data_IF_827341867693
#
_entry.id   IF_827341867693
#
_cell.length_a   1.000
_cell.length_b   1.000
_cell.length_c   1.000
_cell.angle_alpha   90.00
_cell.angle_beta   90.00
_cell.angle_gamma   90.00
#
_symmetry.space_group_name_H-M   'P 1'
#
loop_
_entity.id
_entity.type
_entity.pdbx_description
1 polymer ?
#
# COMPACT_ATOMS: atom_id res chain seq x y z
N UNK A 1 -3.76 20.03 40.62
CA UNK A 1 -4.44 18.73 39.46
C UNK A 1 -4.66 19.41 38.36
N UNK A 2 -3.66 19.33 37.13
CA UNK A 2 -3.92 19.53 35.97
C UNK A 2 -4.89 19.09 35.06
N UNK A 3 -5.58 20.04 34.52
CA UNK A 3 -6.87 19.62 33.94
C UNK A 3 -6.12 19.21 32.39
N UNK A 4 -7.27 17.98 32.08
CA UNK A 4 -6.95 16.90 31.00
C UNK A 4 -7.39 17.99 30.13
N UNK A 5 -6.57 18.48 28.65
CA UNK A 5 -6.81 18.86 27.76
C UNK A 5 -8.18 18.19 27.46
N UNK A 6 -9.42 18.63 26.70
CA UNK A 6 -10.47 18.28 25.92
C UNK A 6 -9.88 17.65 24.51
N UNK A 7 -10.70 16.54 24.18
CA UNK A 7 -9.89 15.95 23.04
C UNK A 7 -10.23 16.41 21.93
N UNK A 8 -9.47 17.37 20.69
CA UNK A 8 -9.36 17.65 20.17
C UNK A 8 -9.99 17.08 18.95
N UNK A 9 -10.91 17.67 18.10
CA UNK A 9 -11.73 16.65 16.87
C UNK A 9 -10.91 17.13 15.95
N UNK A 10 -10.53 15.98 15.27
CA UNK A 10 -10.04 15.23 13.69
C UNK A 10 -10.83 15.38 13.05
N UNK A 11 -10.20 15.99 11.89
CA UNK A 11 -10.88 15.35 10.33
C UNK A 11 -10.09 13.83 9.73
N UNK A 12 -10.70 13.02 9.95
CA UNK A 12 -9.89 12.09 9.18
C UNK A 12 -10.66 11.39 7.33
N UNK A 13 -9.65 10.97 6.94
CA UNK A 13 -10.10 10.49 5.72
C UNK A 13 -9.79 9.01 5.36
N UNK A 14 -10.34 8.04 4.87
CA UNK A 14 -9.85 6.63 4.51
C UNK A 14 -9.69 6.51 2.93
N UNK A 15 -8.90 6.43 2.50
CA UNK A 15 -8.07 6.24 0.70
C UNK A 15 -9.46 4.78 0.66
N UNK A 16 -9.79 4.89 -0.48
CA UNK A 16 -10.67 3.38 -1.48
C UNK A 16 -10.06 3.57 -2.62
N UNK A 17 -8.69 2.70 -2.73
CA UNK A 17 -8.04 2.64 -4.10
C UNK A 17 -6.94 1.65 -4.30
N UNK A 18 -6.81 0.78 -5.40
CA UNK A 18 -5.95 0.20 -5.49
C UNK A 18 -4.21 0.46 -5.93
N UNK A 19 -3.35 -0.40 -5.45
CA UNK A 19 -1.89 -0.11 -6.20
C UNK A 19 -1.75 0.09 -7.93
N UNK A 20 -0.77 0.26 -8.27
CA UNK A 20 -0.41 -0.10 -9.17
C UNK A 20 0.38 -1.43 -9.70
N UNK A 21 -0.11 -2.46 -9.62
CA UNK A 21 1.01 -3.25 -9.36
C UNK A 21 2.39 -3.69 -10.45
N UNK A 22 3.01 -3.89 -9.94
CA UNK A 22 4.40 -3.94 -10.13
C UNK A 22 5.16 -2.45 -10.82
N UNK A 23 4.72 -1.54 -10.03
CA UNK A 23 4.94 -0.42 -10.55
C UNK A 23 4.96 0.52 -9.37
N UNK A 24 6.04 0.51 -8.14
CA UNK A 24 6.13 1.13 -7.20
C UNK A 24 6.23 2.83 -7.40
N UNK A 25 6.81 3.28 -8.55
CA UNK A 25 6.83 4.45 -8.58
C UNK A 25 5.08 5.08 -9.62
N UNK A 26 5.15 4.70 -10.00
CA UNK A 26 3.26 4.63 -10.59
C UNK A 26 2.22 4.89 -9.11
N UNK A 27 2.70 3.93 -8.28
CA UNK A 27 2.33 3.83 -6.82
C UNK A 27 2.24 5.09 -6.35
N UNK A 28 3.59 5.35 -5.78
CA UNK A 28 3.56 6.43 -5.40
C UNK A 28 3.35 8.00 -5.72
N UNK A 29 3.52 8.22 -7.33
CA UNK A 29 2.87 9.37 -7.75
C UNK A 29 1.05 9.37 -7.67
N UNK A 30 0.57 8.00 -7.63
CA UNK A 30 -0.84 7.69 -7.31
C UNK A 30 -1.21 8.11 -5.48
N UNK A 31 -0.13 7.86 -4.68
CA UNK A 31 -0.49 8.31 -3.13
C UNK A 31 -0.55 9.86 -2.87
N UNK A 32 0.84 10.36 -3.68
CA UNK A 32 1.03 11.80 -3.56
C UNK A 32 -0.26 12.80 -4.09
N UNK A 33 -0.82 12.12 -5.60
CA UNK A 33 -2.41 12.81 -5.77
C UNK A 33 -3.53 12.45 -5.08
N UNK A 34 -3.82 11.23 -3.97
CA UNK A 34 -4.45 11.30 -3.11
C UNK A 34 -4.53 11.84 -1.81
N UNK A 35 -2.96 11.98 -1.05
CA UNK A 35 -2.85 13.09 -0.10
C UNK A 35 -3.16 14.19 -0.50
N UNK A 36 -2.81 14.97 -1.46
CA UNK A 36 -2.87 16.18 -2.31
C UNK A 36 -4.70 16.72 -1.75
N UNK A 37 -5.42 15.56 -2.56
CA UNK A 37 -6.71 15.33 -2.77
C UNK A 37 -7.35 15.66 -1.47
N UNK A 38 -6.98 14.61 -0.04
CA UNK A 38 -7.43 14.39 0.86
C UNK A 38 -7.11 16.16 1.84
N UNK A 39 -6.04 16.84 1.88
CA UNK A 39 -5.46 17.80 2.03
C UNK A 39 -6.53 18.42 1.82
N UNK A 40 -7.21 18.60 0.43
CA UNK A 40 -7.69 19.76 -0.10
C UNK A 40 -9.12 19.95 0.20
N UNK A 41 -9.70 18.78 1.53
CA UNK A 41 -10.83 18.38 1.88
C UNK A 41 -10.59 18.85 3.63
N UNK A 42 -9.93 18.92 4.13
CA UNK A 42 -9.24 19.53 5.02
C UNK A 42 -8.58 18.07 6.02
N UNK A 43 -8.31 17.41 5.80
CA UNK A 43 -7.72 16.08 6.76
C UNK A 43 -6.45 16.34 7.38
N UNK A 44 -7.16 15.78 8.01
CA UNK A 44 -5.68 15.89 9.28
C UNK A 44 -4.88 14.71 9.37
N UNK A 45 -5.65 13.57 8.79
CA UNK A 45 -4.92 11.78 9.15
C UNK A 45 -5.52 11.18 8.14
N UNK A 46 -5.18 11.02 7.45
CA UNK A 46 -5.47 9.86 5.55
C UNK A 46 -4.75 8.55 5.90
N UNK A 47 -5.62 7.61 6.06
CA UNK A 47 -5.50 6.11 6.15
C UNK A 47 -5.19 5.13 4.94
N UNK A 48 -4.65 4.41 4.39
CA UNK A 48 -4.01 3.80 2.99
C UNK A 48 -3.85 2.47 3.27
N UNK A 49 -4.94 1.77 2.42
CA UNK A 49 -5.21 0.38 2.44
C UNK A 49 -3.85 -0.51 3.03
N UNK A 50 -3.79 -2.17 3.22
CA UNK A 50 -2.65 -2.47 3.48
C UNK A 50 -2.03 -2.66 2.41
N UNK A 51 -0.44 -2.69 2.01
CA UNK A 51 -0.01 -2.91 0.97
C UNK A 51 0.08 -2.42 -0.07
N UNK A 52 -0.59 -1.19 0.17
CA UNK A 52 -1.06 -0.16 -1.12
C UNK A 52 0.05 0.41 -1.91
N UNK A 53 1.69 0.08 -1.44
CA UNK A 53 2.89 0.43 -2.42
C UNK A 53 3.37 -0.49 -2.91
N UNK A 54 3.68 -1.84 -2.22
CA UNK A 54 3.99 -2.62 -2.84
C UNK A 54 3.48 -3.56 -3.43
N UNK A 55 2.11 -3.56 -3.64
CA UNK A 55 1.23 -4.59 -3.84
C UNK A 55 0.84 -5.78 -2.87
N UNK A 56 -0.36 -6.58 -3.22
CA UNK A 56 -0.47 -7.45 -2.52
C UNK A 56 -0.71 -8.18 -3.64
N UNK A 57 -0.06 -9.75 -3.33
CA UNK A 57 0.26 -10.62 -4.81
C UNK A 57 -1.23 -11.79 -4.80
N UNK A 58 -2.45 -10.96 -4.58
CA UNK A 58 -3.98 -12.00 -4.24
C UNK A 58 -3.58 -13.03 -5.43
N UNK A 59 -3.92 -14.65 -5.29
CA UNK A 59 -4.04 -15.55 -5.72
C UNK A 59 -2.33 -15.70 -6.49
N UNK A 60 -1.46 -15.37 -6.29
CA UNK A 60 -0.37 -16.04 -6.53
C UNK A 60 0.20 -16.92 -5.66
N UNK A 61 0.46 -18.13 -6.17
CA UNK A 61 1.40 -19.39 -4.95
C UNK A 61 3.08 -19.22 -5.32
N UNK A 62 3.36 -18.04 -6.04
CA UNK A 62 4.57 -18.10 -6.92
C UNK A 62 5.26 -19.08 -7.70
N UNK A 63 4.31 -20.20 -8.31
CA UNK A 63 4.68 -21.18 -8.95
C UNK A 63 5.15 -22.07 -7.69
N UNK A 64 4.87 -22.17 -6.78
CA UNK A 64 5.75 -23.49 -5.77
C UNK A 64 4.19 -24.89 -5.37
N UNK A 65 4.81 -25.56 -6.23
CA UNK A 65 3.98 -26.73 -5.79
C UNK A 65 4.94 -27.83 -5.26
N UNK A 66 4.70 -28.77 -4.02
CA UNK A 66 5.16 -29.79 -3.21
C UNK A 66 5.91 -30.59 -4.69
N UNK A 67 6.82 -31.14 -4.59
CA UNK A 67 7.45 -32.17 -5.76
C UNK A 67 7.31 -32.18 -6.80
N UNK A 68 7.13 -31.05 -7.06
CA UNK A 68 7.50 -30.44 -9.01
C UNK A 68 8.22 -28.52 -8.56
N UNK A 69 9.36 -29.39 -9.77
CA UNK A 69 10.46 -28.02 -9.85
C UNK A 69 9.84 -27.36 -10.75
N UNK A 70 9.22 -26.44 -10.30
CA UNK A 70 8.65 -24.66 -11.72
C UNK A 70 10.26 -24.03 -11.68
N UNK A 71 10.86 -23.96 -12.78
CA UNK A 71 11.77 -22.94 -13.25
C UNK A 71 11.67 -21.49 -13.13
N UNK A 72 10.38 -21.51 -13.71
CA UNK A 72 9.79 -19.70 -13.37
C UNK A 72 9.79 -19.35 -11.92
N UNK A 73 9.45 -20.32 -10.92
CA UNK A 73 8.63 -20.10 -10.08
C UNK A 73 9.61 -18.47 -8.78
N UNK A 74 10.94 -19.26 -9.05
CA UNK A 74 12.06 -17.77 -8.30
C UNK A 74 11.97 -16.76 -9.33
N UNK A 75 11.52 -16.28 -10.81
CA UNK A 75 11.42 -15.28 -11.69
C UNK A 75 10.23 -14.79 -11.15
N UNK A 76 9.11 -15.22 -10.73
CA UNK A 76 8.17 -14.39 -10.05
C UNK A 76 8.06 -13.85 -8.50
N UNK A 77 8.80 -14.61 -8.17
CA UNK A 77 8.90 -13.99 -6.94
C UNK A 77 10.71 -12.55 -6.72
N UNK A 78 11.48 -13.03 -7.98
CA UNK A 78 12.20 -11.98 -8.23
C UNK A 78 11.59 -11.21 -8.39
N UNK A 79 10.48 -10.96 -9.53
CA UNK A 79 9.65 -9.78 -9.66
C UNK A 79 9.01 -8.66 -8.48
N UNK A 80 8.67 -9.85 -7.99
CA UNK A 80 7.28 -9.42 -6.74
C UNK A 80 8.78 -8.80 -6.03
N UNK A 81 9.49 -9.29 -5.71
CA UNK A 81 10.53 -8.50 -4.64
C UNK A 81 11.09 -7.29 -5.06
N UNK A 82 11.83 -7.18 -6.17
CA UNK A 82 12.06 -6.28 -6.97
C UNK A 82 10.78 -4.84 -7.28
N UNK A 83 9.88 -5.33 -6.91
CA UNK A 83 8.88 -4.24 -6.92
C UNK A 83 8.63 -3.88 -5.42
N UNK A 84 9.09 -4.12 -4.22
CA UNK A 84 8.92 -4.37 -2.84
C UNK A 84 9.67 -2.82 -2.42
N UNK A 85 8.93 -2.59 -1.72
CA UNK A 85 9.75 -1.46 -0.98
C UNK A 85 10.59 -2.39 0.19
N UNK A 86 11.84 -1.78 0.40
CA UNK A 86 13.07 -1.90 1.27
C UNK A 86 13.31 -0.80 2.02
#
# INVERSE_FOLDING_TARGET
>A
MASVPSPATIRATIVQAATVFYDTPATLDKAERLVAEAASNDAQLVVFPEAFVGGYPRGSNFGATIGHSNPTAGEQFRKYYDSAIC
#
